data_IF_352615289867
#
_entry.id   IF_352615289867
#
_cell.length_a   1.000
_cell.length_b   1.000
_cell.length_c   1.000
_cell.angle_alpha   90.00
_cell.angle_beta   90.00
_cell.angle_gamma   90.00
#
_symmetry.space_group_name_H-M   'P 1'
#
loop_
_entity.id
_entity.type
_entity.pdbx_description
1 polymer ?
#
# COMPACT_ATOMS: atom_id res chain seq x y z
N UNK A 1 -6.64 -5.36 71.08
CA UNK A 1 -5.64 -3.97 71.55
C UNK A 1 -4.07 -4.40 70.74
N UNK A 2 -3.69 -3.11 70.10
CA UNK A 2 -3.85 -1.71 70.25
C UNK A 2 -2.52 -1.35 70.11
N UNK A 3 -3.00 0.07 69.83
CA UNK A 3 -2.20 1.44 69.41
C UNK A 3 -1.10 0.94 68.16
N UNK A 4 -0.63 2.33 67.57
CA UNK A 4 -0.77 3.47 67.82
C UNK A 4 -0.02 4.64 67.45
N UNK A 5 -0.09 5.93 66.68
CA UNK A 5 0.98 6.90 66.74
C UNK A 5 1.49 7.32 64.87
N UNK A 6 1.35 8.10 64.08
CA UNK A 6 1.44 9.38 64.57
C UNK A 6 2.37 10.31 63.20
N UNK A 7 1.77 11.56 62.98
CA UNK A 7 2.55 12.83 62.66
C UNK A 7 2.25 12.88 61.03
N UNK A 8 2.23 13.49 60.28
CA UNK A 8 2.75 14.93 60.43
C UNK A 8 3.32 15.33 59.17
N UNK A 9 3.34 16.07 58.13
CA UNK A 9 3.35 17.45 57.80
C UNK A 9 3.79 17.92 56.57
N UNK A 10 3.51 19.09 56.16
CA UNK A 10 4.17 19.78 55.27
C UNK A 10 3.71 19.43 53.86
N UNK A 11 3.56 20.55 52.59
CA UNK A 11 4.11 21.78 52.69
C UNK A 11 4.33 22.73 51.40
N UNK A 12 4.19 23.55 50.55
CA UNK A 12 4.63 24.30 49.90
C UNK A 12 4.25 23.51 48.42
N UNK A 13 3.69 24.72 47.54
CA UNK A 13 4.60 25.96 47.08
C UNK A 13 5.08 25.06 46.25
N UNK A 14 4.98 25.88 44.56
CA UNK A 14 4.43 27.02 43.97
C UNK A 14 5.34 27.43 42.45
N UNK A 15 4.95 28.35 41.45
CA UNK A 15 5.39 28.54 40.75
C UNK A 15 5.06 27.83 38.80
N UNK A 16 5.14 28.19 38.19
CA UNK A 16 5.42 29.59 37.85
C UNK A 16 6.00 29.93 36.04
N UNK A 17 5.15 30.24 35.43
CA UNK A 17 6.17 30.38 34.08
C UNK A 17 6.70 29.60 33.23
N UNK A 18 6.23 29.26 31.54
CA UNK A 18 6.30 30.64 31.09
C UNK A 18 6.21 30.51 29.16
N UNK A 19 6.28 31.45 28.49
CA UNK A 19 7.11 31.73 27.31
C UNK A 19 6.68 30.46 26.27
N UNK A 20 6.27 30.51 25.51
CA UNK A 20 6.53 31.03 24.01
C UNK A 20 7.74 30.49 23.02
N UNK A 21 6.97 30.61 21.88
CA UNK A 21 7.79 29.92 20.69
C UNK A 21 7.05 29.88 19.44
N UNK A 22 7.21 30.49 18.48
CA UNK A 22 6.28 30.00 17.68
C UNK A 22 7.89 29.66 16.39
N UNK A 23 6.82 29.37 15.58
CA UNK A 23 8.32 28.27 14.20
C UNK A 23 6.77 27.97 13.31
N UNK A 24 6.68 28.17 12.32
CA UNK A 24 7.51 28.95 11.06
C UNK A 24 7.06 27.47 9.97
N UNK A 25 6.83 28.39 8.71
CA UNK A 25 5.95 26.87 8.10
C UNK A 25 7.09 25.95 7.27
N UNK A 26 6.79 25.16 6.84
CA UNK A 26 7.24 24.09 5.94
C UNK A 26 6.30 24.10 4.77
N UNK A 27 5.79 24.61 3.81
CA UNK A 27 5.15 24.15 2.65
C UNK A 27 5.64 22.91 2.09
N UNK A 28 5.12 21.63 2.38
CA UNK A 28 5.40 20.92 1.17
C UNK A 28 4.76 20.95 -0.08
N UNK A 29 5.24 21.84 -1.08
CA UNK A 29 5.22 21.45 -2.06
C UNK A 29 5.29 19.92 -2.60
N UNK A 30 4.15 18.95 -2.79
CA UNK A 30 4.04 17.41 -3.31
C UNK A 30 4.08 18.17 -5.19
N UNK A 31 5.55 17.77 -5.86
CA UNK A 31 5.34 18.30 -7.09
C UNK A 31 4.12 17.84 -7.29
N UNK A 32 3.30 17.86 -8.69
CA UNK A 32 2.74 17.60 -9.65
C UNK A 32 3.70 16.76 -10.80
N UNK A 33 3.27 15.04 -10.29
CA UNK A 33 3.67 14.46 -11.46
C UNK A 33 3.16 15.10 -12.87
N UNK A 34 3.79 15.55 -13.48
CA UNK A 34 3.82 15.97 -15.14
C UNK A 34 3.81 14.24 -15.54
N UNK A 35 2.31 14.10 -15.50
CA UNK A 35 1.53 13.03 -16.48
C UNK A 35 1.51 13.33 -17.77
N UNK A 36 2.70 13.48 -18.50
CA UNK A 36 3.41 14.16 -20.07
C UNK A 36 1.63 13.97 -20.70
N UNK A 37 1.84 15.03 -21.34
CA UNK A 37 -0.03 15.00 -22.04
C UNK A 37 0.66 14.37 -23.38
N UNK A 38 0.95 13.25 -23.40
CA UNK A 38 1.20 12.24 -24.68
C UNK A 38 -0.62 12.05 -24.54
N UNK A 39 -1.09 11.72 -25.87
CA UNK A 39 -2.27 11.17 -25.97
C UNK A 39 -2.73 10.37 -24.63
N UNK A 40 -3.75 10.16 -24.60
CA UNK A 40 -4.47 9.56 -23.50
C UNK A 40 -4.29 8.41 -23.87
N UNK A 41 -3.38 7.11 -22.67
CA UNK A 41 -3.58 5.52 -23.02
C UNK A 41 -4.17 5.52 -24.18
N UNK A 42 -4.40 4.53 -24.87
CA UNK A 42 -5.16 3.70 -25.67
C UNK A 42 -6.12 3.05 -24.46
N UNK A 43 -7.85 3.26 -24.22
CA UNK A 43 -8.24 2.85 -23.59
C UNK A 43 -8.38 1.26 -23.31
N UNK A 44 -8.09 0.80 -22.28
CA UNK A 44 -7.86 -1.08 -22.00
C UNK A 44 -8.83 -1.74 -23.26
N UNK A 45 -8.33 -2.53 -23.91
CA UNK A 45 -9.28 -3.50 -24.76
C UNK A 45 -9.10 -4.74 -23.76
N UNK A 46 -10.37 -5.71 -24.71
CA UNK A 46 -10.03 -6.93 -23.88
C UNK A 46 -9.14 -7.68 -24.13
N UNK A 47 -7.99 -7.18 -24.88
CA UNK A 47 -6.69 -8.65 -25.28
C UNK A 47 -5.76 -7.77 -23.87
N UNK A 48 -5.46 -6.75 -23.74
CA UNK A 48 -4.99 -6.07 -22.25
C UNK A 48 -5.21 -6.56 -21.17
N UNK A 49 -7.04 -7.35 -21.36
CA UNK A 49 -7.06 -8.66 -19.57
C UNK A 49 -6.27 -10.04 -20.04
N UNK A 50 -6.54 -9.91 -21.54
CA UNK A 50 -5.64 -11.66 -21.32
C UNK A 50 -4.11 -11.81 -21.77
N UNK A 51 -3.56 -10.33 -21.93
CA UNK A 51 -2.13 -10.52 -21.78
C UNK A 51 -2.01 -10.49 -20.62
N UNK A 52 -2.65 -9.04 -19.72
CA UNK A 52 -2.37 -9.37 -18.15
C UNK A 52 -2.62 -10.40 -17.36
N UNK A 53 -3.26 -11.43 -17.64
CA UNK A 53 -3.86 -12.81 -16.75
C UNK A 53 -2.28 -13.32 -17.43
N UNK A 54 -1.84 -13.65 -18.46
CA UNK A 54 -1.26 -14.52 -19.19
C UNK A 54 -0.15 -14.14 -18.24
N UNK A 55 0.32 -13.02 -18.23
CA UNK A 55 1.91 -12.44 -17.89
C UNK A 55 2.11 -12.58 -16.36
N UNK A 56 0.78 -12.44 -15.66
CA UNK A 56 0.39 -12.29 -14.29
C UNK A 56 0.90 -13.74 -13.93
N UNK A 57 0.15 -14.82 -14.52
CA UNK A 57 0.68 -16.23 -14.48
C UNK A 57 2.52 -16.22 -14.17
N UNK A 58 2.88 -16.18 -15.36
CA UNK A 58 4.10 -15.80 -15.35
C UNK A 58 4.99 -15.41 -14.39
N UNK A 59 4.80 -14.21 -14.07
CA UNK A 59 5.14 -13.38 -12.49
C UNK A 59 5.30 -14.26 -11.56
N UNK A 60 4.04 -15.16 -11.16
CA UNK A 60 3.87 -15.89 -10.27
C UNK A 60 4.81 -17.01 -10.63
N UNK A 61 4.82 -17.49 -11.27
CA UNK A 61 5.72 -18.88 -11.77
C UNK A 61 6.76 -18.91 -11.41
N UNK A 62 7.37 -17.88 -12.29
CA UNK A 62 8.92 -17.19 -12.07
C UNK A 62 9.21 -15.70 -11.88
N UNK A 63 9.55 -15.22 -10.88
CA UNK A 63 9.56 -13.75 -9.76
C UNK A 63 10.77 -13.13 -10.79
N UNK A 64 11.59 -14.09 -10.55
CA UNK A 64 13.04 -13.10 -10.86
C UNK A 64 13.30 -13.32 -13.04
N UNK A 65 12.22 -13.83 -13.44
CA UNK A 65 12.49 -14.08 -15.09
C UNK A 65 13.04 -12.64 -15.77
N UNK A 66 14.17 -12.54 -15.80
CA UNK A 66 14.65 -11.28 -16.48
C UNK A 66 13.35 -10.70 -18.08
N UNK A 67 13.29 -11.51 -18.64
CA UNK A 67 12.48 -10.88 -19.89
C UNK A 67 10.82 -10.62 -19.51
N UNK A 68 10.33 -10.74 -18.44
CA UNK A 68 9.60 -10.19 -17.45
C UNK A 68 9.62 -8.28 -17.10
N UNK A 69 10.81 -7.93 -17.36
CA UNK A 69 11.45 -6.54 -16.84
C UNK A 69 11.16 -5.59 -18.05
N UNK A 70 11.34 -4.01 -17.62
CA UNK A 70 11.20 -3.51 -18.58
C UNK A 70 9.43 -2.97 -18.89
N UNK A 71 9.35 -3.07 -20.36
CA UNK A 71 7.76 -2.88 -21.05
C UNK A 71 6.93 -3.77 -19.77
N UNK A 72 7.07 -5.15 -20.15
CA UNK A 72 5.83 -5.81 -19.18
C UNK A 72 6.29 -5.63 -17.87
N UNK A 73 6.88 -5.34 -17.23
CA UNK A 73 6.17 -4.96 -15.82
C UNK A 73 5.74 -3.43 -15.82
N UNK A 74 6.00 -2.92 -16.76
CA UNK A 74 5.41 -1.43 -16.68
C UNK A 74 4.06 -1.39 -17.45
N UNK A 75 3.59 -2.77 -18.07
CA UNK A 75 2.60 -2.63 -18.91
C UNK A 75 1.76 -3.28 -17.73
N UNK A 76 2.20 -4.12 -16.90
CA UNK A 76 1.18 -4.77 -15.61
C UNK A 76 1.05 -3.89 -14.44
N UNK A 77 2.09 -2.93 -14.22
CA UNK A 77 1.84 -1.60 -13.06
C UNK A 77 0.56 -0.72 -13.70
N UNK A 78 1.10 -0.25 -14.76
CA UNK A 78 0.27 0.61 -15.56
C UNK A 78 -1.81 -0.07 -15.62
N UNK A 79 -1.82 -1.74 -15.93
CA UNK A 79 -2.85 -1.74 -15.77
C UNK A 79 -3.69 -2.16 -14.17
N UNK A 80 -2.66 -2.29 -13.27
CA UNK A 80 -3.19 -2.16 -11.92
C UNK A 80 -3.42 -0.99 -11.27
N UNK A 81 -2.57 -0.22 -11.80
CA UNK A 81 -3.12 1.54 -11.79
C UNK A 81 -4.35 1.95 -11.94
N UNK A 82 -5.18 1.14 -13.26
CA UNK A 82 -6.52 1.59 -13.85
C UNK A 82 -7.21 1.52 -12.52
N UNK A 83 -8.22 2.81 -12.39
CA UNK A 83 -9.00 2.48 -10.77
C UNK A 83 -9.63 2.29 -10.72
N UNK A 84 -10.68 1.42 -11.92
CA UNK A 84 -11.56 0.37 -11.51
C UNK A 84 -11.09 -1.17 -11.18
N UNK A 85 -10.14 -1.90 -12.04
CA UNK A 85 -9.14 -2.42 -11.60
C UNK A 85 -8.39 -1.92 -10.52
N UNK A 86 -7.43 -1.20 -9.96
CA UNK A 86 -7.08 -0.88 -8.64
C UNK A 86 -8.37 -1.11 -7.44
N UNK A 87 -9.07 -0.78 -8.02
CA UNK A 87 -10.53 -1.01 -6.56
C UNK A 87 -10.78 -2.23 -6.81
N UNK A 88 -11.14 -2.91 -7.71
CA UNK A 88 -11.28 -4.61 -7.48
C UNK A 88 -10.11 -5.78 -6.73
N UNK A 89 -9.32 -5.39 -6.98
CA UNK A 89 -7.95 -5.71 -6.76
C UNK A 89 -7.53 -5.79 -5.07
N UNK A 90 -8.03 -4.21 -4.54
CA UNK A 90 -8.79 -4.11 -3.22
C UNK A 90 -9.85 -4.58 -1.99
N UNK A 91 -10.72 -5.14 -3.71
CA UNK A 91 -12.02 -5.54 -2.35
C UNK A 91 -11.74 -7.08 -2.59
N UNK A 92 -12.55 -7.60 -1.21
CA UNK A 92 -12.66 -8.76 -1.40
C UNK A 92 -13.15 -10.06 -2.20
N UNK A 93 -13.63 -9.65 -3.25
CA UNK A 93 -13.93 -10.28 -4.38
C UNK A 93 -12.84 -10.72 -5.45
N UNK A 94 -11.45 -9.83 -5.15
CA UNK A 94 -10.28 -10.19 -5.94
C UNK A 94 -10.00 -11.74 -5.45
N UNK A 95 -9.43 -12.79 -6.27
CA UNK A 95 -8.77 -13.57 -6.23
C UNK A 95 -7.53 -13.45 -7.04
N UNK A 96 -6.73 -13.69 -6.47
CA UNK A 96 -5.10 -14.25 -6.58
C UNK A 96 -4.90 -15.09 -7.17
N UNK A 97 -5.27 -16.49 -5.91
CA UNK A 97 -5.44 -18.11 -6.17
C UNK A 97 -6.32 -18.78 -5.63
N UNK A 98 -6.58 -20.05 -5.88
CA UNK A 98 -5.51 -20.52 -7.06
C UNK A 98 -5.89 -20.07 -8.11
N UNK A 99 -5.02 -20.57 -9.34
CA UNK A 99 -4.64 -20.03 -10.38
C UNK A 99 -5.66 -21.45 -11.55
N UNK A 100 -5.20 -23.07 -10.80
CA UNK A 100 -5.22 -23.87 -11.41
C UNK A 100 -5.80 -24.69 -10.20
N UNK A 101 -7.11 -25.82 -11.31
CA UNK A 101 -7.32 -27.54 -10.30
C UNK A 101 -6.49 -27.68 -9.23
N UNK A 102 -7.44 -28.06 -8.01
CA UNK A 102 -6.86 -29.12 -7.12
C UNK A 102 -5.68 -29.88 -7.65
N UNK A 103 -5.79 -30.29 -8.50
CA UNK A 103 -5.33 -31.60 -9.17
C UNK A 103 -3.53 -31.20 -9.89
N UNK A 104 -3.62 -30.00 -9.91
CA UNK A 104 -2.44 -29.34 -10.74
C UNK A 104 -1.29 -29.18 -9.34
N UNK A 105 0.02 -29.15 -9.69
CA UNK A 105 1.02 -29.55 -9.23
C UNK A 105 1.28 -28.06 -8.54
N UNK A 106 1.03 -27.22 -9.21
CA UNK A 106 1.55 -25.65 -8.73
C UNK A 106 0.25 -24.66 -8.95
N UNK A 107 -0.04 -23.99 -7.80
CA UNK A 107 -0.82 -22.69 -7.91
C UNK A 107 -2.38 -23.34 -8.20
N UNK A 108 -2.58 -24.34 -6.96
CA UNK A 108 -3.59 -25.35 -6.61
C UNK A 108 -4.10 -25.41 -5.21
N UNK A 109 -3.57 -24.10 -4.29
CA UNK A 109 -4.42 -24.10 -3.42
C UNK A 109 -4.54 -22.33 -2.93
N UNK A 110 -4.94 -21.96 -2.14
CA UNK A 110 -5.41 -20.53 -1.81
C UNK A 110 -4.22 -19.99 -0.95
N UNK A 111 -3.96 -19.30 -1.40
CA UNK A 111 -2.28 -18.85 -0.38
C UNK A 111 -2.78 -17.98 0.97
#
# INVERSE_FOLDING_TARGET
GGGGGGGGGGGGGGGGGGGGGGGGGGGGGGGGGGGGGGPPLPQPTFVDFLAYDVVDQFRMFVPDCPELKGNLAQFLQRFEALDKISAYMRSGRFMKAPIFWRTAKWSNTKE
#
